data_IF_420940342685
#
_entry.id   IF_420940342685
#
_cell.length_a   1.000
_cell.length_b   1.000
_cell.length_c   1.000
_cell.angle_alpha   90.00
_cell.angle_beta   90.00
_cell.angle_gamma   90.00
#
_symmetry.space_group_name_H-M   'P 1'
#
loop_
_entity.id
_entity.type
_entity.pdbx_description
1 polymer ?
#
# COMPACT_ATOMS: atom_id res chain seq x y z
N UNK A 1 31.90 68.43 18.41
CA UNK A 1 30.69 67.64 17.86
C UNK A 1 31.51 66.30 17.18
N UNK A 2 30.98 65.01 18.49
CA UNK A 2 31.02 63.46 17.94
C UNK A 2 30.15 63.73 17.17
N UNK A 3 30.11 62.84 16.32
CA UNK A 3 28.73 61.56 15.52
C UNK A 3 29.26 60.63 15.53
N UNK A 4 27.95 59.78 16.38
CA UNK A 4 28.28 58.86 16.83
C UNK A 4 27.19 57.49 15.92
N UNK A 5 28.05 56.79 14.80
CA UNK A 5 27.51 55.85 13.88
C UNK A 5 27.56 54.68 14.93
N UNK A 6 25.92 54.81 14.90
CA UNK A 6 25.10 53.47 14.50
C UNK A 6 25.12 52.21 14.22
N UNK A 7 25.71 50.97 14.30
CA UNK A 7 25.87 50.20 13.20
C UNK A 7 24.91 48.75 13.83
N UNK A 8 24.25 48.81 13.08
CA UNK A 8 22.86 47.84 13.37
C UNK A 8 23.51 46.42 12.69
N UNK A 9 23.41 45.48 13.21
CA UNK A 9 24.50 43.86 12.96
C UNK A 9 22.42 43.60 12.87
N UNK A 10 22.43 42.75 11.42
CA UNK A 10 21.45 42.43 10.91
C UNK A 10 21.66 41.16 10.96
N UNK A 11 21.58 40.16 12.19
CA UNK A 11 21.23 38.69 12.38
C UNK A 11 20.31 38.10 11.48
N UNK A 12 20.69 37.48 10.18
CA UNK A 12 20.63 36.59 9.42
C UNK A 12 20.17 35.46 9.99
N UNK A 13 18.57 35.51 10.78
CA UNK A 13 18.66 33.52 11.35
C UNK A 13 18.43 32.64 9.98
N UNK A 14 18.98 32.10 9.67
CA UNK A 14 19.59 31.41 8.61
C UNK A 14 18.83 29.96 9.14
N UNK A 15 17.08 29.85 8.94
CA UNK A 15 16.25 28.79 9.83
C UNK A 15 16.73 27.34 8.96
N UNK A 16 17.58 26.29 9.34
CA UNK A 16 17.77 24.79 8.67
C UNK A 16 16.15 24.48 8.52
N UNK A 17 15.60 24.37 7.59
CA UNK A 17 13.92 23.53 7.67
C UNK A 17 15.14 22.28 7.60
N UNK A 18 14.99 21.13 8.63
CA UNK A 18 15.22 19.59 8.49
C UNK A 18 14.06 19.68 7.59
N UNK A 19 13.87 18.96 6.71
CA UNK A 19 13.51 18.28 5.81
C UNK A 19 13.61 17.02 6.37
N UNK A 20 12.48 16.36 7.12
CA UNK A 20 13.02 14.98 7.68
C UNK A 20 12.63 13.87 6.21
N UNK A 21 13.71 13.89 5.40
CA UNK A 21 13.56 13.05 4.84
C UNK A 21 12.88 11.28 5.14
N UNK A 22 12.12 10.33 4.67
CA UNK A 22 11.67 9.19 5.34
C UNK A 22 13.01 8.43 5.10
N UNK A 23 13.34 7.70 6.13
CA UNK A 23 14.88 6.95 6.02
C UNK A 23 14.63 5.87 5.00
N UNK A 24 15.34 5.35 4.80
CA UNK A 24 15.39 4.00 3.48
C UNK A 24 14.81 2.57 4.38
N UNK A 25 15.00 3.15 5.71
CA UNK A 25 14.99 2.20 6.57
C UNK A 25 13.33 1.96 7.12
N UNK A 26 12.76 2.91 6.65
CA UNK A 26 11.03 2.66 7.01
C UNK A 26 10.09 1.69 5.89
N UNK A 27 10.69 1.49 4.35
CA UNK A 27 10.76 0.54 3.62
C UNK A 27 10.51 -1.03 3.85
N UNK A 28 9.67 -1.29 4.10
CA UNK A 28 9.34 -2.89 3.85
C UNK A 28 9.18 -3.87 3.15
N UNK A 29 10.08 -4.63 2.82
CA UNK A 29 9.44 -5.89 1.28
C UNK A 29 9.17 -6.82 1.85
N UNK A 30 7.86 -7.20 0.92
CA UNK A 30 7.02 -8.58 1.39
C UNK A 30 6.42 -9.70 0.43
N UNK A 31 6.42 -10.78 0.46
CA UNK A 31 5.88 -12.06 -0.04
C UNK A 31 4.32 -11.76 0.36
N UNK A 32 3.88 -11.76 1.29
CA UNK A 32 2.39 -11.38 1.84
C UNK A 32 1.90 -10.33 2.40
N UNK A 33 0.78 -9.58 1.60
CA UNK A 33 0.70 -8.09 1.65
C UNK A 33 -0.23 -8.03 3.18
N UNK A 34 -1.45 -7.11 3.36
CA UNK A 34 -2.79 -7.05 4.04
C UNK A 34 -3.63 -7.87 3.60
N UNK A 35 -4.13 -8.38 4.40
CA UNK A 35 -6.33 -8.98 4.69
C UNK A 35 -7.11 -8.28 4.11
N UNK A 36 -8.04 -8.50 3.43
CA UNK A 36 -8.84 -7.82 3.33
C UNK A 36 -9.59 -7.06 4.32
N UNK A 37 -9.77 -7.20 5.37
CA UNK A 37 -10.14 -6.97 6.54
C UNK A 37 -9.30 -5.55 7.25
N UNK A 38 -8.31 -5.81 6.24
CA UNK A 38 -6.70 -4.55 7.22
C UNK A 38 -6.99 -3.27 6.01
N UNK A 39 -7.58 -3.86 4.73
CA UNK A 39 -7.42 -3.10 3.81
C UNK A 39 -8.76 -1.98 4.25
N UNK A 40 -10.11 -2.55 4.59
CA UNK A 40 -11.21 -1.87 4.71
C UNK A 40 -10.90 -1.20 5.71
N UNK A 41 -10.64 -1.55 6.97
CA UNK A 41 -10.33 -0.93 8.12
C UNK A 41 -9.19 0.68 8.06
N UNK A 42 -8.54 0.33 7.27
CA UNK A 42 -7.07 1.33 6.75
C UNK A 42 -8.89 2.19 5.83
N UNK A 43 -9.01 1.95 5.20
CA UNK A 43 -10.20 2.93 4.00
C UNK A 43 -10.59 3.39 4.97
N UNK A 44 -11.44 2.94 6.18
CA UNK A 44 -12.59 3.08 6.65
C UNK A 44 -12.47 4.62 7.67
N UNK A 45 -11.10 4.09 8.11
CA UNK A 45 -10.30 5.38 9.19
C UNK A 45 -9.76 6.66 8.10
N UNK A 46 -9.63 6.28 7.07
CA UNK A 46 -9.01 7.49 6.22
C UNK A 46 -10.65 7.66 5.84
N UNK A 47 -11.41 7.17 5.32
CA UNK A 47 -12.64 7.90 4.75
C UNK A 47 -13.71 8.58 5.90
N UNK A 48 -13.84 8.36 7.17
CA UNK A 48 -14.49 8.41 8.14
C UNK A 48 -14.12 9.11 9.70
N UNK A 49 -12.30 8.87 9.42
CA UNK A 49 -11.54 9.10 10.43
C UNK A 49 -12.18 8.30 12.07
N UNK A 50 -12.50 7.21 12.10
CA UNK A 50 -13.40 6.62 13.02
C UNK A 50 -13.26 4.77 12.32
N UNK A 51 -12.96 4.24 13.16
CA UNK A 51 -12.79 2.47 12.95
C UNK A 51 -14.50 2.14 12.42
N UNK A 52 -14.42 0.99 11.44
CA UNK A 52 -15.94 0.53 11.60
C UNK A 52 -16.28 -0.04 12.46
N UNK A 53 -17.69 -0.14 12.42
CA UNK A 53 -18.75 -0.48 13.85
C UNK A 53 -18.84 -1.74 13.46
N UNK A 54 -19.32 -3.23 14.74
CA UNK A 54 -19.31 -4.12 14.86
C UNK A 54 -20.52 -4.91 13.04
N UNK A 55 -21.64 -3.59 12.77
CA UNK A 55 -22.56 -3.83 11.88
C UNK A 55 -21.68 -3.63 10.36
N UNK A 56 -20.95 -3.17 10.62
CA UNK A 56 -20.43 -2.36 9.06
C UNK A 56 -19.35 -3.31 9.15
N UNK A 57 -18.56 -4.11 9.73
CA UNK A 57 -17.78 -4.72 9.63
C UNK A 57 -18.15 -6.34 9.39
N UNK A 58 -19.59 -6.59 9.54
CA UNK A 58 -20.37 -7.92 9.78
C UNK A 58 -20.92 -7.53 7.74
N UNK A 59 -21.52 -6.41 7.86
CA UNK A 59 -21.91 -6.39 6.11
C UNK A 59 -20.91 -6.65 5.30
N UNK A 60 -19.31 -5.83 5.37
CA UNK A 60 -18.17 -6.13 4.51
C UNK A 60 -18.36 -7.48 4.41
N UNK A 61 -18.11 -8.37 5.52
CA UNK A 61 -17.41 -9.51 5.15
C UNK A 61 -18.13 -10.70 4.26
N UNK A 62 -19.89 -10.31 5.06
CA UNK A 62 -20.67 -11.26 4.24
C UNK A 62 -20.54 -10.63 2.76
N UNK A 63 -20.44 -9.19 2.21
CA UNK A 63 -20.19 -9.07 0.82
C UNK A 63 -18.73 -9.98 0.15
N UNK A 64 -17.94 -9.41 0.76
CA UNK A 64 -16.39 -10.27 0.55
C UNK A 64 -17.03 -11.90 0.48
N UNK A 65 -17.31 -12.89 1.63
CA UNK A 65 -17.87 -13.79 1.03
C UNK A 65 -18.87 -13.96 0.00
N UNK A 66 -19.46 -13.42 -0.57
CA UNK A 66 -20.31 -13.18 -1.75
C UNK A 66 -19.90 -13.29 -3.11
N UNK A 67 -18.63 -12.36 -2.95
CA UNK A 67 -17.67 -12.04 -3.96
C UNK A 67 -16.49 -13.31 -4.33
N UNK A 68 -16.08 -14.07 -3.43
CA UNK A 68 -15.04 -14.61 -3.15
C UNK A 68 -16.07 -15.97 -3.83
N UNK A 69 -17.06 -16.59 -2.95
CA UNK A 69 -18.02 -17.24 -3.58
C UNK A 69 -18.27 -17.23 -5.56
N UNK A 70 -18.17 -16.48 -6.07
CA UNK A 70 -19.00 -15.94 -6.79
C UNK A 70 -17.33 -15.97 -7.94
N UNK A 71 -16.22 -15.85 -7.90
CA UNK A 71 -15.44 -15.32 -8.03
C UNK A 71 -14.79 -17.33 -8.23
N UNK A 72 -14.35 -18.10 -7.19
CA UNK A 72 -14.58 -19.41 -7.37
C UNK A 72 -15.27 -20.24 -8.48
N UNK A 73 -16.61 -20.31 -8.08
CA UNK A 73 -17.38 -20.74 -8.98
C UNK A 73 -17.09 -20.34 -10.76
N UNK A 74 -16.89 -19.00 -11.10
CA UNK A 74 -16.11 -18.56 -12.31
C UNK A 74 -15.14 -19.40 -12.64
N UNK A 75 -14.18 -19.80 -11.68
CA UNK A 75 -12.46 -20.01 -11.51
C UNK A 75 -12.76 -21.31 -10.78
N UNK A 76 -13.15 -22.90 -11.48
CA UNK A 76 -12.73 -23.87 -10.98
C UNK A 76 -11.22 -24.61 -10.84
N UNK A 77 -10.45 -24.01 -12.01
CA UNK A 77 -9.00 -24.13 -11.39
C UNK A 77 -8.44 -23.82 -9.89
N UNK A 78 -8.84 -22.86 -9.88
CA UNK A 78 -8.71 -21.68 -8.46
C UNK A 78 -9.36 -22.75 -7.08
N UNK A 79 -10.85 -22.94 -7.38
CA UNK A 79 -11.45 -23.76 -6.35
C UNK A 79 -11.09 -24.48 -5.82
N UNK A 80 -10.43 -25.69 -6.63
CA UNK A 80 -9.91 -27.46 -6.56
C UNK A 80 -8.53 -27.06 -6.03
N UNK A 81 -7.83 -25.78 -6.46
CA UNK A 81 -6.43 -25.89 -5.73
C UNK A 81 -6.14 -25.45 -3.97
N UNK A 82 -4.71 -25.57 -4.00
CA UNK A 82 -4.36 -25.52 -2.45
C UNK A 82 -4.55 -23.62 -2.17
N UNK A 83 -4.76 -23.11 -3.74
CA UNK A 83 -4.37 -21.35 -3.23
C UNK A 83 -6.55 -21.03 -3.07
N UNK A 84 -7.83 -21.78 -3.28
CA UNK A 84 -9.09 -22.02 -3.01
C UNK A 84 -8.69 -21.08 -1.12
N UNK A 85 -8.10 -21.64 0.00
CA UNK A 85 -7.96 -21.52 1.20
C UNK A 85 -7.19 -20.08 1.12
N UNK A 86 -6.46 -19.32 0.43
CA UNK A 86 -6.00 -18.28 0.59
C UNK A 86 -7.75 -16.81 0.50
N UNK A 87 -7.75 -16.91 -0.61
CA UNK A 87 -9.38 -16.38 -0.52
C UNK A 87 -10.26 -16.99 0.36
N UNK A 88 -11.02 -18.06 0.66
CA UNK A 88 -12.10 -18.39 1.83
C UNK A 88 -11.59 -18.04 3.18
N UNK A 89 -10.01 -18.70 3.71
CA UNK A 89 -9.85 -18.47 5.03
C UNK A 89 -8.66 -16.90 5.34
N UNK A 90 -7.95 -17.08 4.75
CA UNK A 90 -6.67 -15.92 4.98
C UNK A 90 -6.97 -14.62 4.36
N UNK A 91 -8.27 -14.61 3.53
CA UNK A 91 -8.15 -12.84 2.75
C UNK A 91 -7.17 -12.65 2.78
N UNK A 92 -5.66 -12.92 2.14
CA UNK A 92 -4.77 -12.29 2.70
C UNK A 92 -3.87 -11.96 0.74
N UNK A 93 -3.77 -10.51 0.87
CA UNK A 93 -2.82 -10.46 -0.67
C UNK A 93 -1.92 -11.32 -0.34
N UNK A 94 -1.54 -12.05 -1.52
CA UNK A 94 -0.31 -12.39 -1.68
C UNK A 94 0.83 -12.13 -3.22
N UNK A 95 1.84 -12.68 -3.23
CA UNK A 95 3.12 -12.65 -4.63
C UNK A 95 2.51 -13.64 -5.54
N UNK A 96 1.86 -13.57 -6.65
CA UNK A 96 1.54 -14.65 -7.53
C UNK A 96 0.77 -14.21 -7.97
N UNK A 97 -0.80 -13.33 -6.70
CA UNK A 97 -1.85 -13.23 -7.26
C UNK A 97 -1.89 -12.14 -9.00
N UNK A 98 -2.96 -12.45 -9.27
CA UNK A 98 -3.82 -12.06 -10.35
C UNK A 98 -4.58 -10.17 -9.94
N UNK A 99 -4.24 -9.52 -11.08
CA UNK A 99 -4.82 -8.15 -10.63
C UNK A 99 -6.43 -8.10 -10.14
N UNK A 100 -6.99 -9.27 -10.71
CA UNK A 100 -8.54 -9.67 -10.13
C UNK A 100 -8.64 -9.93 -9.21
N UNK A 101 -7.89 -10.79 -8.92
CA UNK A 101 -7.66 -11.45 -7.12
C UNK A 101 -7.32 -10.49 -6.17
N UNK A 102 -6.22 -9.45 -6.49
CA UNK A 102 -6.04 -8.77 -5.27
C UNK A 102 -7.06 -7.58 -5.41
N UNK A 103 -7.96 -7.41 -6.80
CA UNK A 103 -8.90 -6.47 -6.65
C UNK A 103 -9.91 -7.06 -5.85
N UNK A 104 -10.60 -8.37 -6.29
CA UNK A 104 -11.56 -9.07 -5.51
C UNK A 104 -11.09 -9.13 -3.71
N UNK A 105 -9.87 -9.08 -3.26
CA UNK A 105 -10.04 -9.00 -1.66
C UNK A 105 -9.73 -7.35 -1.48
N UNK A 106 -8.89 -6.35 -2.05
CA UNK A 106 -8.30 -5.69 -1.80
C UNK A 106 -9.60 -4.23 -2.27
N UNK A 107 -10.24 -4.17 -3.35
CA UNK A 107 -10.67 -3.16 -3.79
C UNK A 107 -10.28 -2.81 -4.69
N UNK A 108 -10.92 -1.72 -5.45
CA UNK A 108 -10.08 -0.90 -6.42
C UNK A 108 -8.58 0.02 -5.54
N UNK A 109 -7.77 -0.01 -6.14
CA UNK A 109 -6.22 0.84 -5.91
C UNK A 109 -6.95 2.53 -5.59
N UNK A 110 -5.87 3.49 -4.92
CA UNK A 110 -5.66 4.49 -4.70
C UNK A 110 -5.04 5.37 -5.36
N UNK A 111 -3.97 4.74 -6.34
CA UNK A 111 -3.40 5.34 -7.44
C UNK A 111 -2.58 4.20 -8.49
N UNK A 112 -3.19 3.84 -9.14
CA UNK A 112 -2.36 3.23 -10.46
C UNK A 112 -0.90 4.18 -11.30
N UNK A 113 -0.29 3.47 -11.66
CA UNK A 113 1.10 4.02 -12.01
C UNK A 113 1.97 3.58 -12.82
N UNK A 114 2.59 3.65 -13.62
CA UNK A 114 3.62 2.88 -14.55
C UNK A 114 4.67 3.95 -15.00
N UNK A 115 4.69 5.17 -13.72
CA UNK A 115 6.07 5.62 -13.78
C UNK A 115 7.28 5.05 -13.10
N UNK A 116 8.26 5.04 -13.96
CA UNK A 116 9.55 4.37 -13.38
C UNK A 116 9.56 5.43 -11.89
N UNK A 117 9.77 6.80 -11.87
CA UNK A 117 10.47 7.35 -10.72
C UNK A 117 9.74 7.18 -9.58
N UNK A 118 8.52 7.25 -9.87
CA UNK A 118 7.45 6.80 -8.54
C UNK A 118 7.67 5.74 -8.05
N UNK A 119 7.77 4.96 -9.16
CA UNK A 119 7.86 3.20 -8.28
C UNK A 119 9.17 3.31 -7.66
N UNK A 120 10.08 3.92 -8.12
CA UNK A 120 11.66 4.19 -7.93
C UNK A 120 11.31 4.76 -6.17
N UNK A 121 10.95 5.42 -6.16
CA UNK A 121 10.54 6.42 -5.12
C UNK A 121 10.10 5.69 -4.09
N UNK A 122 9.28 4.70 -4.21
CA UNK A 122 8.08 3.89 -3.61
C UNK A 122 9.06 2.75 -3.17
N UNK A 123 9.52 1.99 -3.78
CA UNK A 123 10.55 1.02 -3.26
C UNK A 123 11.95 1.62 -3.04
N UNK A 124 12.51 2.19 -2.62
CA UNK A 124 13.52 2.94 -2.39
C UNK A 124 14.50 1.68 -2.52
N UNK A 125 15.21 1.56 -1.87
CA UNK A 125 16.13 0.23 -1.97
C UNK A 125 16.12 -1.14 -2.00
N UNK A 126 14.82 -1.40 -2.51
CA UNK A 126 14.26 -2.27 -2.64
C UNK A 126 14.47 -2.44 -4.77
N UNK A 127 13.69 -1.02 -5.35
CA UNK A 127 13.97 -1.09 -6.74
C UNK A 127 14.93 -2.08 -7.65
N UNK A 128 15.91 -1.69 -7.36
CA UNK A 128 17.20 -2.87 -7.87
C UNK A 128 16.63 -4.12 -8.47
N UNK A 129 15.74 -4.90 -6.83
CA UNK A 129 15.15 -5.96 -7.33
C UNK A 129 14.15 -6.37 -8.10
N UNK A 130 13.06 -5.21 -7.74
CA UNK A 130 11.77 -4.79 -8.33
C UNK A 130 11.64 -4.59 -9.43
N UNK A 131 12.46 -3.82 -10.32
CA UNK A 131 12.58 -3.08 -11.47
C UNK A 131 12.93 -4.37 -12.38
N UNK A 132 13.01 -5.46 -12.42
CA UNK A 132 13.21 -6.02 -13.25
C UNK A 132 12.21 -7.11 -14.03
N UNK A 133 11.49 -7.44 -13.04
CA UNK A 133 9.89 -7.36 -13.29
C UNK A 133 8.44 -6.29 -13.31
N UNK A 134 8.41 -5.34 -12.43
CA UNK A 134 7.46 -4.74 -12.41
C UNK A 134 7.89 -3.69 -13.49
N UNK A 135 5.81 -3.47 -13.65
CA UNK A 135 5.56 -2.64 -15.31
C UNK A 135 4.80 -1.68 -14.30
N UNK A 136 4.24 -1.88 -13.22
CA UNK A 136 2.62 -1.28 -12.87
C UNK A 136 2.78 -1.18 -11.36
N UNK A 137 2.61 -0.28 -10.68
CA UNK A 137 2.33 -0.31 -9.25
C UNK A 137 1.02 0.20 -8.75
N UNK A 138 0.46 -0.37 -7.88
CA UNK A 138 -0.81 -0.05 -7.32
C UNK A 138 -0.34 0.60 -6.05
N UNK A 139 -1.09 1.24 -5.31
CA UNK A 139 -1.10 1.92 -3.86
C UNK A 139 -2.18 1.64 -3.67
N UNK A 140 -2.39 0.89 -2.29
CA UNK A 140 -3.61 0.76 -1.41
C UNK A 140 -3.11 1.70 0.53
N UNK A 141 -4.55 1.78 0.98
CA UNK A 141 -4.23 2.40 2.20
C UNK A 141 -3.50 1.74 2.97
N UNK A 142 -3.16 1.78 3.91
CA UNK A 142 -1.98 1.31 5.25
C UNK A 142 -0.47 1.32 4.30
N UNK A 143 -0.83 2.36 3.33
CA UNK A 143 1.06 2.56 2.78
C UNK A 143 1.61 1.49 2.08
N UNK A 144 0.77 0.29 1.51
CA UNK A 144 0.99 -0.74 0.52
C UNK A 144 1.18 -0.55 -0.65
N UNK A 145 2.53 -0.48 -1.35
CA UNK A 145 2.83 -1.00 -2.97
C UNK A 145 2.65 -2.13 -3.27
N UNK A 146 1.73 -2.46 -4.46
CA UNK A 146 1.57 -3.78 -5.03
C UNK A 146 2.18 -3.46 -6.45
N UNK A 147 3.52 -4.27 -6.59
CA UNK A 147 4.15 -4.23 -8.03
C UNK A 147 3.49 -5.32 -8.75
N UNK A 148 3.18 -5.22 -10.26
CA UNK A 148 3.14 -5.94 -11.48
C UNK A 148 3.44 -5.82 -12.27
N UNK A 149 3.83 -7.20 -13.02
CA UNK A 149 4.41 -7.91 -14.25
C UNK A 149 2.95 -8.27 -15.13
N UNK A 150 2.36 -7.47 -15.91
CA UNK A 150 1.41 -7.52 -16.51
C UNK A 150 0.48 -7.89 -15.69
N UNK A 151 -0.21 -9.12 -15.53
CA UNK A 151 -1.47 -9.11 -14.84
C UNK A 151 -0.66 -10.05 -13.63
N UNK A 152 0.63 -9.97 -13.13
CA UNK A 152 0.37 -11.06 -12.03
C UNK A 152 1.36 -10.16 -11.10
N UNK A 153 1.17 -10.08 -9.86
CA UNK A 153 1.60 -9.53 -8.40
C UNK A 153 3.08 -10.09 -8.11
N UNK A 154 4.28 -9.52 -8.02
CA UNK A 154 5.48 -9.79 -8.28
C UNK A 154 6.16 -9.04 -7.13
N UNK A 155 5.76 -8.29 -6.41
CA UNK A 155 6.29 -7.64 -5.44
C UNK A 155 5.36 -6.71 -4.72
N UNK A 156 6.25 -6.85 -3.23
CA UNK A 156 4.80 -6.13 -2.40
C UNK A 156 6.09 -5.37 -1.36
N UNK A 157 5.69 -3.73 -1.18
CA UNK A 157 6.26 -2.88 -0.20
C UNK A 157 5.13 -2.28 0.40
N UNK A 158 5.96 -2.02 1.81
CA UNK A 158 5.52 -1.41 2.66
C UNK A 158 5.66 0.20 3.45
N UNK A 159 5.38 1.34 3.34
CA UNK A 159 5.85 2.03 4.27
C UNK A 159 5.48 1.82 5.59
N UNK A 160 7.13 1.85 6.80
CA UNK A 160 6.84 1.94 8.13
C UNK A 160 6.36 0.78 8.45
N UNK A 161 5.99 0.31 9.57
CA UNK A 161 5.91 -1.04 10.39
C UNK A 161 4.20 -1.53 10.23
N UNK A 162 4.08 -2.32 9.39
CA UNK A 162 2.80 -3.22 8.81
C UNK A 162 2.10 -2.67 9.75
N UNK A 163 0.49 -2.68 9.90
CA UNK A 163 -0.29 -3.22 10.84
C UNK A 163 -0.43 -4.35 11.55
N UNK A 164 -0.36 -4.62 12.81
CA UNK A 164 -0.68 -5.78 13.21
C UNK A 164 -1.66 -6.68 13.55
#
# INVERSE_FOLDING_TARGET
MRRLAMLIALMSLVGCATSTQPSDKDVQRATEGPTADEIFMSRFLRGYARLPTFDESTAFRIELEQRVSDYLAKHPEVSTSPRASQFTFHRRISVGMTKEEVTLLAGTPYEVTTDEAKMQAAARQFWPSIKVRAKEMWVYPGDWQFYFQDDQLVDITVFGKPPL
#
